data_IF_660660273749
#
_entry.id   IF_660660273749
#
_cell.length_a   1.000
_cell.length_b   1.000
_cell.length_c   1.000
_cell.angle_alpha   90.00
_cell.angle_beta   90.00
_cell.angle_gamma   90.00
#
_symmetry.space_group_name_H-M   'P 1'
#
loop_
_entity.id
_entity.type
_entity.pdbx_description
1 polymer ?
#
# COMPACT_ATOMS: atom_id res chain seq x y z
N UNK A 1 -44.43 45.45 -37.43
CA UNK A 1 -43.39 44.67 -38.41
C UNK A 1 -42.04 45.00 -38.92
N UNK A 2 -40.82 45.05 -37.68
CA UNK A 2 -39.97 43.74 -37.99
C UNK A 2 -38.94 44.88 -39.70
N UNK A 3 -37.76 44.82 -39.40
CA UNK A 3 -36.63 44.23 -38.92
C UNK A 3 -35.43 44.70 -38.50
N UNK A 4 -34.69 44.63 -37.58
CA UNK A 4 -33.34 45.04 -37.16
C UNK A 4 -32.69 43.88 -38.27
N UNK A 5 -31.56 44.35 -38.99
CA UNK A 5 -30.47 43.77 -39.59
C UNK A 5 -29.26 43.85 -38.93
N UNK A 6 -28.59 43.14 -37.92
CA UNK A 6 -27.06 43.56 -37.66
C UNK A 6 -26.54 43.28 -38.46
N UNK A 7 -24.81 44.06 -38.83
CA UNK A 7 -24.02 43.68 -39.37
C UNK A 7 -23.32 42.92 -38.74
N UNK A 8 -23.05 41.52 -39.72
CA UNK A 8 -22.29 40.35 -39.29
C UNK A 8 -20.81 40.91 -39.69
N UNK A 9 -19.76 40.84 -38.65
CA UNK A 9 -18.36 40.32 -39.00
C UNK A 9 -17.74 39.24 -38.75
N UNK A 10 -17.10 39.10 -39.90
CA UNK A 10 -16.54 37.18 -39.69
C UNK A 10 -15.04 37.84 -39.76
N UNK A 11 -14.34 37.43 -38.65
CA UNK A 11 -12.85 37.10 -39.04
C UNK A 11 -12.73 35.74 -37.96
N UNK A 12 -12.30 34.83 -38.91
CA UNK A 12 -11.65 33.63 -38.80
C UNK A 12 -10.36 34.03 -37.84
N UNK A 13 -9.93 32.73 -36.42
CA UNK A 13 -9.26 32.28 -36.41
C UNK A 13 -8.60 31.57 -35.95
N UNK A 14 -8.08 30.15 -36.02
CA UNK A 14 -8.11 28.83 -35.76
C UNK A 14 -7.11 28.85 -34.62
N UNK A 15 -6.96 29.10 -33.54
CA UNK A 15 -5.82 28.44 -32.58
C UNK A 15 -6.23 27.41 -31.43
N UNK A 16 -6.22 25.89 -31.95
CA UNK A 16 -6.21 25.11 -31.16
C UNK A 16 -4.70 25.16 -30.45
N UNK A 17 -4.28 25.16 -28.99
CA UNK A 17 -3.13 24.24 -28.22
C UNK A 17 -3.98 23.24 -27.68
N UNK A 18 -3.73 22.45 -28.64
CA UNK A 18 -3.33 20.66 -28.34
C UNK A 18 -1.88 21.10 -27.49
N UNK A 19 -1.48 20.21 -26.23
CA UNK A 19 -0.41 19.62 -26.07
C UNK A 19 -0.59 19.97 -24.23
N UNK A 20 -1.38 19.09 -23.86
CA UNK A 20 -1.31 18.53 -22.27
C UNK A 20 -1.21 17.34 -22.10
N UNK A 21 -1.11 15.88 -22.85
CA UNK A 21 -1.35 14.85 -22.72
C UNK A 21 0.17 14.00 -22.45
N UNK A 22 1.40 15.25 -22.26
CA UNK A 22 2.76 14.37 -22.08
C UNK A 22 2.86 14.37 -20.20
N UNK A 23 2.14 15.15 -19.88
CA UNK A 23 2.24 15.37 -18.27
C UNK A 23 1.73 14.61 -17.61
N UNK A 24 0.07 14.43 -18.05
CA UNK A 24 -0.59 13.00 -17.59
C UNK A 24 0.16 11.61 -17.63
N UNK A 25 0.81 11.13 -18.86
CA UNK A 25 1.88 9.83 -18.71
C UNK A 25 2.78 9.84 -17.89
N UNK A 26 3.39 10.32 -17.16
CA UNK A 26 4.40 10.21 -16.21
C UNK A 26 4.08 9.95 -15.11
N UNK A 27 3.11 10.82 -14.21
CA UNK A 27 2.59 10.19 -12.97
C UNK A 27 1.77 8.92 -13.32
N UNK A 28 1.04 8.25 -13.77
CA UNK A 28 0.31 7.04 -14.23
C UNK A 28 1.08 6.00 -13.84
N UNK A 29 1.87 5.81 -14.58
CA UNK A 29 2.94 4.80 -14.77
C UNK A 29 3.67 4.60 -13.11
N UNK A 30 3.78 5.18 -12.09
CA UNK A 30 4.59 5.72 -11.11
C UNK A 30 3.19 4.75 -9.68
N UNK A 31 2.33 5.06 -10.07
CA UNK A 31 1.34 4.37 -9.62
C UNK A 31 0.56 3.25 -9.15
N UNK A 32 1.17 2.93 -10.80
CA UNK A 32 0.24 1.49 -10.84
C UNK A 32 1.05 0.92 -10.96
N UNK A 33 2.52 1.02 -11.03
CA UNK A 33 3.72 0.30 -10.36
C UNK A 33 3.73 -0.44 -9.13
N UNK A 34 3.33 0.72 -8.20
CA UNK A 34 3.19 1.00 -6.47
C UNK A 34 2.34 0.09 -6.45
N UNK A 35 0.91 0.11 -7.20
CA UNK A 35 0.25 -0.87 -6.79
C UNK A 35 0.07 -2.27 -6.99
N UNK A 36 0.87 -2.80 -7.90
CA UNK A 36 1.25 -3.98 -8.14
C UNK A 36 2.49 -4.64 -7.12
N UNK A 37 3.21 -3.51 -6.90
CA UNK A 37 4.17 -4.01 -5.93
C UNK A 37 3.72 -4.15 -4.51
N UNK A 38 2.62 -3.19 -4.27
CA UNK A 38 1.66 -3.81 -2.93
C UNK A 38 1.02 -4.77 -2.99
N UNK A 39 0.51 -5.38 -4.19
CA UNK A 39 -0.20 -6.70 -3.84
C UNK A 39 0.72 -7.60 -3.86
N UNK A 40 2.31 -7.33 -4.22
CA UNK A 40 2.90 -8.50 -4.19
C UNK A 40 3.34 -8.26 -2.88
N UNK A 41 3.52 -7.47 -2.48
CA UNK A 41 4.37 -7.23 -0.57
C UNK A 41 2.78 -8.24 0.00
N UNK A 42 1.81 -8.01 -0.37
CA UNK A 42 0.54 -8.47 0.47
C UNK A 42 0.38 -9.97 0.51
N UNK A 43 0.56 -10.66 -0.78
CA UNK A 43 1.05 -12.42 -1.06
C UNK A 43 2.05 -12.45 -0.11
N UNK A 44 3.46 -11.72 0.26
CA UNK A 44 4.41 -12.52 0.87
C UNK A 44 4.26 -12.27 2.36
N UNK A 45 3.25 -11.04 2.44
CA UNK A 45 3.03 -10.92 4.11
C UNK A 45 1.72 -11.95 5.01
N UNK A 46 0.92 -12.48 3.69
CA UNK A 46 0.11 -13.56 3.92
C UNK A 46 0.60 -14.81 4.14
N UNK A 47 1.74 -15.32 3.14
CA UNK A 47 2.49 -16.64 3.37
C UNK A 47 3.35 -16.64 4.77
N UNK A 48 3.75 -15.43 4.93
CA UNK A 48 4.47 -15.31 6.32
C UNK A 48 4.01 -15.58 7.46
N UNK A 49 2.70 -14.84 7.62
CA UNK A 49 1.89 -15.23 8.70
C UNK A 49 1.03 -16.58 8.88
N UNK A 50 0.48 -16.86 7.77
CA UNK A 50 -0.46 -17.74 7.90
C UNK A 50 0.93 -19.62 7.40
N UNK A 51 1.81 -19.55 7.36
CA UNK A 51 2.60 -20.51 7.34
C UNK A 51 4.24 -20.75 8.12
N UNK A 52 4.68 -19.20 8.68
CA UNK A 52 5.88 -19.56 9.45
C UNK A 52 5.97 -18.99 10.73
N UNK A 53 5.12 -17.99 11.04
CA UNK A 53 4.23 -17.53 12.48
C UNK A 53 3.49 -18.72 13.14
N UNK A 54 4.31 -18.53 14.49
CA UNK A 54 3.33 -19.51 15.63
C UNK A 54 2.42 -18.78 16.30
N UNK A 55 1.77 -19.31 17.50
CA UNK A 55 1.34 -18.76 18.59
C UNK A 55 2.18 -17.54 19.25
N UNK A 56 1.55 -16.55 19.20
CA UNK A 56 2.72 -15.08 20.04
C UNK A 56 3.78 -15.01 19.46
N UNK A 57 4.34 -15.83 18.11
CA UNK A 57 5.62 -15.06 17.38
C UNK A 57 5.15 -13.76 16.34
N UNK A 58 4.15 -13.80 16.39
CA UNK A 58 3.27 -12.63 15.38
C UNK A 58 3.49 -10.89 16.74
N UNK A 59 3.13 -11.68 17.68
CA UNK A 59 3.78 -10.52 19.16
C UNK A 59 5.21 -9.99 19.17
N UNK A 60 6.09 -11.14 19.19
CA UNK A 60 7.58 -10.61 19.52
C UNK A 60 7.89 -9.75 17.66
N UNK A 61 7.39 -9.87 16.78
CA UNK A 61 7.56 -9.14 15.37
C UNK A 61 7.05 -8.09 16.03
N UNK A 62 5.93 -8.04 16.76
CA UNK A 62 5.19 -6.86 16.66
C UNK A 62 5.71 -5.65 17.41
N UNK A 63 6.17 -6.43 18.72
CA UNK A 63 7.21 -5.63 19.88
C UNK A 63 8.62 -5.36 18.96
N UNK A 64 9.14 -6.15 18.22
CA UNK A 64 10.04 -5.77 17.17
C UNK A 64 9.76 -4.53 16.79
N UNK A 65 8.91 -4.20 15.98
CA UNK A 65 7.83 -3.16 15.44
C UNK A 65 7.68 -1.96 15.94
N UNK A 66 8.01 -2.04 17.26
CA UNK A 66 7.39 -1.06 18.74
C UNK A 66 6.27 -1.00 18.38
N UNK A 67 4.83 -2.11 18.01
CA UNK A 67 3.60 -1.72 18.47
C UNK A 67 3.33 -1.74 20.06
N UNK A 68 2.74 -0.98 20.50
CA UNK A 68 2.15 -0.78 21.96
C UNK A 68 0.98 -2.19 22.18
N UNK A 69 1.24 -1.97 23.34
CA UNK A 69 0.20 -3.03 24.13
C UNK A 69 -1.09 -3.24 23.80
N UNK A 70 -1.64 -1.65 24.12
CA UNK A 70 -3.23 -1.11 23.23
C UNK A 70 -3.20 -1.72 22.06
N UNK A 71 -2.53 -1.57 21.21
CA UNK A 71 -2.84 -1.46 19.61
C UNK A 71 -2.12 -3.29 19.18
N UNK A 72 -1.72 -4.00 19.93
CA UNK A 72 -1.67 -5.40 20.53
C UNK A 72 -3.20 -5.91 20.42
N UNK A 73 -3.52 -5.76 21.88
CA UNK A 73 -4.89 -6.23 21.99
C UNK A 73 -6.16 -5.49 21.25
N UNK A 74 -5.97 -4.18 20.43
CA UNK A 74 -6.72 -4.13 19.34
C UNK A 74 -6.72 -4.85 18.32
N UNK A 75 -5.45 -5.40 17.85
CA UNK A 75 -5.84 -6.20 16.68
C UNK A 75 -6.17 -8.02 17.05
N UNK A 76 -6.21 -8.14 18.77
CA UNK A 76 -6.34 -9.10 18.90
C UNK A 76 -7.66 -9.78 19.07
N UNK A 77 -8.92 -8.37 19.45
CA UNK A 77 -10.05 -8.30 19.63
C UNK A 77 -10.69 -8.37 18.29
N UNK A 78 -10.38 -8.07 17.16
CA UNK A 78 -10.69 -8.60 16.37
C UNK A 78 -11.14 -9.83 15.84
N UNK A 79 -10.14 -10.52 16.12
CA UNK A 79 -10.34 -12.40 15.64
C UNK A 79 -9.85 -13.34 16.68
N UNK A 80 -11.15 -14.06 17.38
CA UNK A 80 -11.08 -14.33 18.21
C UNK A 80 -11.53 -16.04 18.15
N UNK A 81 -10.39 -17.34 18.03
CA UNK A 81 -10.48 -18.35 18.27
C UNK A 81 -8.72 -18.65 17.57
N UNK A 82 -9.18 -20.60 18.07
CA UNK A 82 -7.51 -21.11 17.85
C UNK A 82 -6.45 -20.84 16.61
N UNK A 83 -6.70 -20.65 15.50
CA UNK A 83 -6.34 -20.15 14.78
C UNK A 83 -6.07 -18.35 14.16
N UNK A 84 -6.39 -18.02 14.76
CA UNK A 84 -6.89 -16.26 14.88
C UNK A 84 -5.52 -15.79 14.60
N UNK A 85 -4.34 -16.02 15.50
CA UNK A 85 -2.71 -15.70 15.38
C UNK A 85 -2.55 -15.35 14.15
N UNK A 86 -3.00 -16.12 13.21
CA UNK A 86 -2.53 -15.97 11.30
C UNK A 86 -3.42 -14.84 11.25
N UNK A 87 -4.48 -14.02 11.17
CA UNK A 87 -4.96 -13.21 10.74
C UNK A 87 -4.49 -11.79 12.16
N UNK A 88 -4.35 -12.24 12.60
CA UNK A 88 -3.62 -11.20 13.52
C UNK A 88 -2.15 -11.04 13.08
N UNK A 89 -1.63 -11.84 12.90
CA UNK A 89 -0.33 -11.46 12.19
C UNK A 89 -0.23 -11.00 10.69
N UNK A 90 -0.95 -11.37 10.31
CA UNK A 90 -1.48 -10.69 8.83
C UNK A 90 -1.77 -9.48 8.76
N UNK A 91 -2.98 -9.07 10.13
CA UNK A 91 -3.22 -7.81 9.83
C UNK A 91 -1.57 -6.08 10.24
N UNK A 92 -1.73 -7.20 11.21
CA UNK A 92 -0.24 -6.47 12.24
C UNK A 92 0.58 -6.39 11.35
N UNK A 93 1.10 -7.09 10.40
CA UNK A 93 2.68 -6.38 8.82
C UNK A 93 1.89 -6.16 8.11
N UNK A 94 0.37 -5.81 7.44
CA UNK A 94 0.04 -4.95 6.89
C UNK A 94 -0.09 -3.45 7.37
N UNK A 95 -1.01 -3.19 8.90
CA UNK A 95 -0.07 -2.17 9.00
C UNK A 95 0.79 -1.22 9.23
N UNK A 96 1.87 -2.46 9.43
CA UNK A 96 3.28 -1.81 9.71
C UNK A 96 3.87 -1.57 8.60
N UNK A 97 3.72 -2.23 7.49
CA UNK A 97 3.84 -2.04 5.79
C UNK A 97 3.10 -0.80 5.41
N UNK A 98 2.11 -0.80 5.89
CA UNK A 98 1.73 1.00 5.55
C UNK A 98 2.65 2.16 6.29
N UNK A 99 3.20 1.58 7.19
CA UNK A 99 4.03 2.87 7.72
C UNK A 99 5.70 3.07 7.39
N UNK A 100 5.42 2.28 6.54
CA UNK A 100 6.92 2.17 5.76
C UNK A 100 7.07 3.68 4.99
N UNK A 101 8.37 4.28 5.19
CA UNK A 101 8.51 5.38 3.90
C UNK A 101 8.69 4.80 2.53
N UNK A 102 8.48 5.47 2.08
CA UNK A 102 8.60 5.94 -0.23
C UNK A 102 9.99 5.20 -1.04
N UNK A 103 11.27 5.09 -0.01
CA UNK A 103 12.40 4.92 0.07
C UNK A 103 12.42 3.74 0.85
N UNK A 104 11.99 3.39 2.11
CA UNK A 104 11.88 1.58 2.31
C UNK A 104 11.75 0.30 1.38
N UNK A 105 12.65 -0.39 1.11
CA UNK A 105 12.24 -1.84 1.16
C UNK A 105 11.44 -2.86 1.91
N UNK A 106 10.19 -2.69 1.64
CA UNK A 106 8.95 -3.86 2.93
C UNK A 106 9.78 -4.76 3.14
N UNK A 107 9.96 -5.59 1.85
CA UNK A 107 10.74 -7.31 1.22
C UNK A 107 11.89 -7.06 2.40
N UNK A 108 13.10 -6.41 2.69
CA UNK A 108 14.34 -6.27 3.24
C UNK A 108 14.62 -6.21 4.40
N UNK A 109 13.43 -5.39 4.93
CA UNK A 109 13.14 -4.58 6.30
C UNK A 109 12.25 -6.44 7.12
N UNK A 110 11.58 -6.80 6.39
CA UNK A 110 10.64 -7.62 6.72
C UNK A 110 11.69 -8.97 6.75
N UNK A 111 12.57 -9.18 6.18
CA UNK A 111 13.46 -10.34 5.92
C UNK A 111 14.74 -10.14 7.28
N UNK A 112 14.97 -9.02 7.93
CA UNK A 112 15.98 -8.54 8.91
C UNK A 112 15.43 -8.60 9.81
N UNK A 113 14.05 -8.01 10.10
CA UNK A 113 13.09 -8.03 11.07
C UNK A 113 12.54 -9.88 11.73
N UNK A 114 12.82 -10.64 10.91
CA UNK A 114 12.46 -12.10 10.63
C UNK A 114 13.83 -12.56 11.17
N UNK A 115 14.61 -12.43 10.85
CA UNK A 115 16.35 -12.73 11.19
C UNK A 115 15.98 -12.45 12.77
N UNK A 116 15.64 -10.81 13.18
CA UNK A 116 16.19 -10.49 14.17
C UNK A 116 15.82 -11.21 15.17
N UNK A 117 13.87 -11.28 15.01
CA UNK A 117 13.49 -12.07 16.08
C UNK A 117 13.39 -13.46 16.15
N UNK A 118 14.82 -13.84 15.30
CA UNK A 118 15.17 -15.72 15.39
C UNK A 118 14.78 -16.53 14.53
N UNK A 119 13.47 -16.15 13.78
CA UNK A 119 13.35 -16.75 12.14
C UNK A 119 14.22 -16.95 11.53
N UNK A 120 14.63 -18.54 10.95
CA UNK A 120 15.81 -18.65 9.95
C UNK A 120 14.90 -18.51 9.03
N UNK A 121 15.75 -17.62 8.35
CA UNK A 121 14.84 -16.86 7.00
C UNK A 121 15.13 -17.91 6.02
N UNK A 122 14.04 -18.40 5.39
CA UNK A 122 14.13 -19.64 4.12
C UNK A 122 15.43 -19.44 3.09
N UNK A 123 16.49 -20.27 3.29
CA UNK A 123 17.53 -20.70 2.34
C UNK A 123 16.86 -21.15 0.82
#
# INVERSE_FOLDING_TARGET
MEDQTNGTNKKDNNFKPSLSTARSKWRSSKDDSRGRDNERLREILYKVAYKQLGPGEWKMLAHHWAFTEEQIKAIEHQYNGPSSYKEHGFRMMLIWSHGLGVDVNPIRELYESLTAVGKRPLA
#
